data_IF_558960652794
#
_entry.id   IF_558960652794
#
_cell.length_a   1.000
_cell.length_b   1.000
_cell.length_c   1.000
_cell.angle_alpha   90.00
_cell.angle_beta   90.00
_cell.angle_gamma   90.00
#
_symmetry.space_group_name_H-M   'P 1'
#
loop_
_entity.id
_entity.type
_entity.pdbx_description
1 polymer ?
#
# COMPACT_ATOMS: atom_id res chain seq x y z
N UNK A 1 38.84 34.55 31.60
CA UNK A 1 38.15 33.41 30.84
C UNK A 1 36.88 33.07 29.87
N UNK A 2 35.80 34.15 30.11
CA UNK A 2 34.86 34.15 28.96
C UNK A 2 34.97 34.64 27.74
N UNK A 3 35.61 34.99 27.65
CA UNK A 3 36.36 35.55 25.90
C UNK A 3 36.85 34.06 25.14
N UNK A 4 37.37 33.28 26.13
CA UNK A 4 38.21 31.88 25.32
C UNK A 4 36.85 31.00 24.90
N UNK A 5 35.87 31.02 25.91
CA UNK A 5 34.48 30.51 25.63
C UNK A 5 33.94 30.66 24.49
N UNK A 6 33.47 31.70 24.04
CA UNK A 6 32.88 32.45 23.47
C UNK A 6 33.22 32.15 22.11
N UNK A 7 35.07 32.06 21.34
CA UNK A 7 35.87 31.47 20.01
C UNK A 7 35.09 30.15 20.07
N UNK A 8 35.34 29.60 21.34
CA UNK A 8 35.68 27.73 20.95
C UNK A 8 34.03 27.99 20.61
N UNK A 9 32.75 28.12 20.93
CA UNK A 9 31.42 28.55 20.32
C UNK A 9 31.21 28.65 18.87
N UNK A 10 31.80 29.68 18.65
CA UNK A 10 31.88 30.45 17.40
C UNK A 10 32.52 29.43 16.42
N UNK A 11 33.71 28.89 16.98
CA UNK A 11 34.51 27.79 16.04
C UNK A 11 33.51 26.21 15.98
N UNK A 12 33.49 25.98 17.17
CA UNK A 12 32.05 24.76 16.81
C UNK A 12 30.98 24.78 16.07
N UNK A 13 30.44 25.95 16.65
CA UNK A 13 29.03 26.23 15.57
C UNK A 13 29.58 26.40 13.90
N UNK A 14 30.62 26.84 12.86
CA UNK A 14 31.38 27.12 12.03
C UNK A 14 31.47 25.24 11.45
N UNK A 15 32.21 24.41 12.38
CA UNK A 15 32.26 23.57 11.71
C UNK A 15 31.51 22.38 11.54
N UNK A 16 30.02 22.48 12.58
CA UNK A 16 29.21 21.81 12.12
C UNK A 16 28.14 22.24 10.80
N UNK A 17 27.99 23.56 10.25
CA UNK A 17 27.79 24.27 9.43
C UNK A 17 28.35 23.78 8.05
N UNK A 18 30.05 23.54 8.38
CA UNK A 18 30.54 22.80 7.15
C UNK A 18 30.04 21.39 7.00
N UNK A 19 30.15 20.51 7.66
CA UNK A 19 29.81 19.01 7.75
C UNK A 19 28.34 19.10 7.00
N UNK A 20 27.16 19.85 7.86
CA UNK A 20 26.13 19.50 7.14
C UNK A 20 26.08 19.56 6.26
N UNK A 21 26.89 20.96 5.28
CA UNK A 21 26.86 21.22 4.02
C UNK A 21 27.31 20.70 2.84
N UNK A 22 28.70 19.26 3.60
CA UNK A 22 28.94 18.69 2.85
C UNK A 22 27.62 17.32 2.55
N UNK A 23 27.31 16.77 3.86
CA UNK A 23 26.44 15.63 3.86
C UNK A 23 25.18 16.16 2.98
N UNK A 24 24.82 17.32 3.04
CA UNK A 24 23.40 18.00 1.90
C UNK A 24 24.53 18.07 0.68
N UNK A 25 25.41 17.97 -0.04
CA UNK A 25 25.97 18.34 -1.28
C UNK A 25 26.61 16.34 -1.84
N UNK A 26 26.73 15.35 -0.89
CA UNK A 26 27.09 14.39 -1.29
C UNK A 26 26.08 13.31 -1.31
N UNK A 27 24.98 13.50 -1.25
CA UNK A 27 23.62 13.08 -1.27
C UNK A 27 23.22 13.42 -2.52
N UNK A 28 23.19 12.51 -3.06
CA UNK A 28 22.80 12.35 -4.69
C UNK A 28 21.06 12.02 -5.19
N UNK A 29 20.18 12.38 -3.78
CA UNK A 29 18.95 12.22 -4.04
C UNK A 29 18.17 13.34 -4.73
N UNK A 30 18.26 13.95 -5.54
CA UNK A 30 17.44 14.44 -6.21
C UNK A 30 18.24 15.45 -7.45
N UNK A 31 17.68 13.93 -8.48
CA UNK A 31 17.78 13.85 -9.65
C UNK A 31 16.69 13.56 -10.24
N UNK A 32 15.66 14.99 -9.97
CA UNK A 32 14.46 14.56 -10.74
C UNK A 32 14.44 14.54 -12.74
N UNK A 33 14.24 13.75 -13.53
CA UNK A 33 14.33 13.60 -14.60
C UNK A 33 12.98 14.43 -15.15
N UNK A 34 13.07 15.59 -15.58
CA UNK A 34 12.12 15.98 -15.99
C UNK A 34 11.90 15.60 -17.87
N UNK A 35 11.23 14.77 -18.16
CA UNK A 35 10.52 14.11 -19.63
C UNK A 35 9.72 14.56 -19.93
N UNK A 36 9.84 16.16 -20.79
CA UNK A 36 8.92 16.85 -21.66
C UNK A 36 9.28 15.94 -22.99
N UNK A 37 8.59 15.40 -23.19
CA UNK A 37 8.32 15.56 -24.97
C UNK A 37 7.19 15.30 -25.46
N UNK A 38 6.83 16.35 -26.84
CA UNK A 38 5.74 16.98 -27.18
C UNK A 38 5.82 15.91 -28.39
N UNK A 39 5.09 15.02 -29.00
CA UNK A 39 4.22 15.40 -30.33
C UNK A 39 2.37 14.87 -30.33
N UNK A 40 2.19 16.20 -30.71
CA UNK A 40 0.53 15.42 -31.19
C UNK A 40 0.43 14.44 -32.43
N UNK A 41 0.18 13.47 -31.90
CA UNK A 41 -0.63 12.58 -33.31
C UNK A 41 -1.97 12.58 -32.81
N UNK A 42 -3.31 12.65 -33.35
CA UNK A 42 -4.37 12.60 -33.34
C UNK A 42 -4.42 11.52 -34.05
N UNK A 43 -4.77 10.16 -33.10
CA UNK A 43 -5.27 8.97 -33.62
C UNK A 43 -6.25 8.66 -32.62
N UNK A 44 -7.55 8.53 -33.35
CA UNK A 44 -8.79 8.35 -32.30
C UNK A 44 -8.31 7.60 -30.95
N UNK A 45 -8.89 7.38 -30.06
CA UNK A 45 -9.17 6.50 -29.09
C UNK A 45 -9.29 4.95 -29.35
N UNK A 46 -9.06 4.11 -29.35
CA UNK A 46 -9.22 3.00 -29.40
C UNK A 46 -10.18 2.68 -28.37
N UNK A 47 -11.69 2.39 -28.65
CA UNK A 47 -12.77 1.87 -27.72
C UNK A 47 -11.88 0.87 -26.44
N UNK A 48 -12.35 1.37 -25.07
CA UNK A 48 -11.36 0.56 -24.37
C UNK A 48 -11.58 -0.98 -24.29
N UNK A 49 -11.09 -1.95 -24.85
CA UNK A 49 -10.91 -3.33 -24.75
C UNK A 49 -11.09 -3.53 -23.70
N UNK A 50 -12.29 -3.99 -22.97
CA UNK A 50 -12.34 -4.42 -22.08
C UNK A 50 -11.58 -5.72 -21.24
N UNK A 51 -10.49 -5.62 -21.02
CA UNK A 51 -9.63 -6.65 -20.89
C UNK A 51 -10.73 -7.45 -19.56
N UNK A 52 -10.25 -8.93 -20.36
CA UNK A 52 -11.32 -9.87 -19.32
C UNK A 52 -10.82 -9.36 -17.59
N UNK A 53 -12.46 -9.17 -17.51
CA UNK A 53 -12.22 -9.27 -15.40
C UNK A 53 -11.42 -10.48 -15.39
N UNK A 54 -10.05 -10.15 -15.31
CA UNK A 54 -8.97 -11.08 -14.49
C UNK A 54 -9.78 -11.40 -13.02
N UNK A 55 -10.48 -12.46 -12.97
CA UNK A 55 -11.15 -13.09 -12.05
C UNK A 55 -9.99 -14.00 -11.30
N UNK A 56 -9.40 -13.74 -10.45
CA UNK A 56 -8.38 -14.15 -9.70
C UNK A 56 -9.37 -15.48 -9.19
N UNK A 57 -8.34 -16.65 -10.15
CA UNK A 57 -8.47 -18.18 -9.71
C UNK A 57 -8.08 -18.72 -8.17
N UNK A 58 -8.85 -17.86 -7.35
CA UNK A 58 -8.74 -18.80 -5.87
C UNK A 58 -9.51 -20.06 -5.71
N UNK A 59 -8.02 -20.40 -5.09
CA UNK A 59 -8.78 -22.10 -5.33
C UNK A 59 -10.36 -22.20 -4.13
N UNK A 60 -11.19 -22.86 -4.86
CA UNK A 60 -12.23 -23.10 -4.11
C UNK A 60 -12.32 -23.46 -2.55
N UNK A 61 -11.12 -24.06 -2.23
CA UNK A 61 -11.17 -24.47 -0.72
C UNK A 61 -10.81 -23.01 0.38
N UNK A 62 -10.65 -22.01 -0.09
CA UNK A 62 -9.75 -20.66 0.23
C UNK A 62 -11.19 -19.82 0.24
N UNK A 63 -12.08 -19.93 -0.58
CA UNK A 63 -13.64 -19.12 -0.48
C UNK A 63 -14.51 -19.44 0.56
N UNK A 64 -14.14 -20.94 0.77
CA UNK A 64 -15.40 -21.60 1.89
C UNK A 64 -15.19 -21.05 3.57
N UNK A 65 -13.81 -20.69 3.95
CA UNK A 65 -13.16 -20.33 5.23
C UNK A 65 -13.81 -18.79 5.33
N UNK A 66 -13.44 -18.31 3.90
CA UNK A 66 -13.39 -16.58 3.85
C UNK A 66 -14.34 -15.86 4.03
N UNK A 67 -15.66 -16.70 3.57
CA UNK A 67 -17.24 -16.84 3.41
C UNK A 67 -17.45 -16.45 4.92
N UNK A 68 -17.14 -17.92 5.80
CA UNK A 68 -17.24 -18.02 6.93
C UNK A 68 -16.28 -16.63 7.89
N UNK A 69 -15.12 -15.91 7.75
CA UNK A 69 -15.22 -14.93 7.70
C UNK A 69 -15.67 -13.62 7.55
N UNK A 70 -16.56 -14.04 6.27
CA UNK A 70 -16.79 -12.27 5.77
C UNK A 70 -18.23 -12.66 6.45
N UNK A 71 -19.00 -13.21 6.72
CA UNK A 71 -20.23 -13.62 7.47
C UNK A 71 -19.57 -12.30 8.73
N UNK A 72 -19.39 -12.61 9.52
CA UNK A 72 -18.39 -12.21 10.57
C UNK A 72 -18.15 -10.57 10.50
N UNK A 73 -17.80 -9.74 9.20
CA UNK A 73 -17.18 -8.49 8.96
C UNK A 73 -17.95 -7.99 8.16
N UNK A 74 -19.20 -8.26 8.09
CA UNK A 74 -20.28 -7.74 7.16
C UNK A 74 -21.31 -6.80 8.81
N UNK A 75 -21.48 -7.81 9.54
CA UNK A 75 -21.94 -7.08 10.84
C UNK A 75 -20.95 -6.10 11.40
N UNK A 76 -19.73 -6.11 11.06
CA UNK A 76 -19.24 -4.97 11.88
C UNK A 76 -19.43 -3.67 11.81
N UNK A 77 -19.99 -2.95 12.21
CA UNK A 77 -20.44 -1.38 12.05
C UNK A 77 -19.09 -1.00 12.49
N UNK A 78 -18.48 0.58 11.08
CA UNK A 78 -17.71 1.43 11.35
C UNK A 78 -17.96 2.39 12.86
N UNK A 79 -16.66 2.47 13.73
CA UNK A 79 -16.62 3.26 14.89
C UNK A 79 -17.13 4.79 14.95
N UNK A 80 -16.95 5.48 13.39
CA UNK A 80 -17.42 7.02 13.32
C UNK A 80 -18.12 7.15 12.31
N UNK A 81 -18.48 8.28 11.92
CA UNK A 81 -18.78 8.66 10.47
C UNK A 81 -17.58 8.80 9.65
N UNK A 82 -16.28 8.93 9.80
CA UNK A 82 -15.21 9.60 8.89
C UNK A 82 -14.99 8.24 8.51
N UNK A 83 -14.63 6.80 9.53
CA UNK A 83 -14.46 5.72 8.53
C UNK A 83 -15.43 5.06 7.97
N UNK A 84 -16.74 5.27 7.86
CA UNK A 84 -17.70 5.11 7.40
C UNK A 84 -17.58 5.77 5.67
N UNK A 85 -17.01 7.32 5.95
CA UNK A 85 -17.08 7.45 4.70
C UNK A 85 -16.13 7.29 4.01
N UNK A 86 -14.80 7.21 4.55
CA UNK A 86 -13.60 6.67 3.95
C UNK A 86 -14.10 5.20 3.00
N UNK A 87 -14.46 5.05 3.99
CA UNK A 87 -14.93 3.34 3.10
C UNK A 87 -15.81 3.18 2.31
N UNK A 88 -16.57 3.90 1.70
CA UNK A 88 -17.80 4.51 0.88
C UNK A 88 -16.77 5.00 -0.11
N UNK A 89 -15.98 5.73 -0.42
CA UNK A 89 -15.24 6.31 -0.89
C UNK A 89 -14.14 4.90 -1.85
N UNK A 90 -13.91 4.45 -0.77
CA UNK A 90 -12.78 3.22 -1.43
C UNK A 90 -13.53 2.92 -2.17
N UNK A 91 -14.89 1.93 -1.76
CA UNK A 91 -16.13 0.90 -2.63
C UNK A 91 -16.00 1.84 -3.93
N UNK A 92 -16.66 2.98 -3.86
CA UNK A 92 -16.56 3.78 -5.25
C UNK A 92 -15.23 4.24 -6.05
N UNK A 93 -14.40 4.26 -5.48
CA UNK A 93 -13.35 4.64 -6.24
C UNK A 93 -12.77 3.51 -7.14
N UNK A 94 -13.21 1.90 -6.41
CA UNK A 94 -12.43 0.55 -7.13
C UNK A 94 -13.79 0.16 -8.32
N UNK A 95 -15.17 0.44 -8.30
CA UNK A 95 -16.05 -0.01 -8.76
C UNK A 95 -15.09 -1.80 -9.19
N UNK A 96 -14.95 -2.52 -8.45
CA UNK A 96 -14.50 -3.86 -8.95
C UNK A 96 -13.08 -3.73 -9.75
N UNK A 97 -12.24 -2.84 -9.03
CA UNK A 97 -10.82 -2.74 -9.65
C UNK A 97 -9.47 -2.59 -8.74
N UNK A 98 -8.70 -2.16 -9.26
CA UNK A 98 -7.03 -1.44 -8.22
C UNK A 98 -7.42 -0.41 -8.06
N UNK A 99 -7.38 -0.47 -6.45
CA UNK A 99 -7.72 0.49 -5.67
C UNK A 99 -5.91 1.36 -5.68
N UNK A 100 -4.73 1.05 -5.61
CA UNK A 100 -3.47 1.08 -5.87
C UNK A 100 -2.71 -0.11 -6.18
N UNK A 101 -1.32 0.41 -6.84
CA UNK A 101 -0.68 -0.72 -7.13
C UNK A 101 0.77 -0.48 -7.51
N UNK A 102 1.77 -0.94 -6.66
CA UNK A 102 3.08 -0.75 -7.01
C UNK A 102 4.35 -2.02 -7.33
N UNK A 103 5.31 -2.14 -6.97
CA UNK A 103 5.94 -3.05 -7.36
C UNK A 103 6.06 -4.65 -6.40
N UNK A 104 5.97 -4.09 -4.64
CA UNK A 104 5.82 -5.20 -3.93
C UNK A 104 4.44 -5.16 -3.40
N UNK A 105 3.35 -4.89 -3.63
CA UNK A 105 1.92 -5.04 -3.46
C UNK A 105 1.16 -4.42 -4.70
N UNK A 106 -0.28 -4.87 -4.44
CA UNK A 106 -1.71 -4.42 -5.10
C UNK A 106 -2.85 -4.53 -4.20
N UNK A 107 -3.19 -3.31 -3.67
CA UNK A 107 -4.81 -3.32 -3.37
C UNK A 107 -6.02 -3.52 -4.39
N UNK A 108 -6.90 -4.12 -4.16
CA UNK A 108 -8.06 -4.64 -5.44
C UNK A 108 -9.60 -4.77 -3.65
N UNK A 109 -10.59 -3.59 -4.55
CA UNK A 109 -11.77 -3.95 -3.91
C UNK A 109 -12.63 -4.80 -5.15
N UNK A 110 -13.45 -5.89 -4.36
CA UNK A 110 -14.16 -6.54 -4.97
C UNK A 110 -15.75 -6.27 -4.54
N UNK A 111 -16.24 -5.70 -5.33
CA UNK A 111 -18.05 -5.92 -4.92
C UNK A 111 -18.63 -6.19 -4.87
N UNK A 112 -18.06 -7.52 -5.23
CA UNK A 112 -19.21 -8.99 -5.81
C UNK A 112 -19.52 -9.59 -4.53
N UNK A 113 -18.22 -8.91 -3.20
CA UNK A 113 -17.98 -9.75 -2.20
C UNK A 113 -17.60 -9.09 -0.97
N UNK A 114 -17.74 -7.46 -1.22
CA UNK A 114 -17.90 -6.44 -0.56
C UNK A 114 -16.64 -6.43 0.30
N UNK A 115 -15.13 -7.00 -0.43
CA UNK A 115 -14.18 -7.32 0.08
C UNK A 115 -12.74 -6.28 -1.01
N UNK A 116 -12.01 -6.12 0.11
CA UNK A 116 -10.75 -5.61 0.13
C UNK A 116 -9.85 -6.40 -0.26
N UNK A 117 -9.06 -7.07 -1.12
CA UNK A 117 -7.73 -7.84 -1.10
C UNK A 117 -6.75 -7.14 -1.23
N UNK A 118 -5.51 -7.64 -1.03
CA UNK A 118 -3.93 -6.94 -0.99
C UNK A 118 -3.22 -8.16 -1.68
N UNK A 119 -2.61 -8.03 -2.73
CA UNK A 119 -2.23 -9.30 -3.47
C UNK A 119 -0.32 -8.81 -3.15
N UNK A 120 0.37 -9.61 -2.39
CA UNK A 120 1.50 -9.37 -2.30
C UNK A 120 2.70 -10.33 -3.64
N UNK A 121 3.41 -8.71 -3.84
CA UNK A 121 3.92 -8.99 -4.89
C UNK A 121 6.28 -9.23 -4.42
N UNK A 122 5.81 -9.36 -3.49
CA UNK A 122 7.89 -9.15 -2.82
C UNK A 122 7.99 -10.46 -2.20
N UNK A 123 8.92 -10.84 -1.76
CA UNK A 123 9.40 -11.97 -1.05
C UNK A 123 9.43 -11.28 0.41
N UNK A 124 9.12 -10.28 0.65
CA UNK A 124 9.31 -9.56 2.06
C UNK A 124 7.58 -9.19 2.59
N UNK A 125 7.24 -10.44 2.74
CA UNK A 125 5.94 -10.50 3.28
C UNK A 125 5.21 -9.62 4.08
N UNK A 126 6.68 -9.11 5.32
CA UNK A 126 6.15 -8.58 6.57
C UNK A 126 6.25 -7.18 6.29
N UNK A 127 7.10 -6.71 5.38
CA UNK A 127 7.14 -5.36 5.12
C UNK A 127 6.07 -4.62 4.10
N UNK A 128 5.55 -5.85 3.62
CA UNK A 128 4.60 -5.64 2.34
C UNK A 128 3.26 -5.28 3.08
N UNK A 129 3.03 -6.48 4.40
CA UNK A 129 1.96 -6.18 5.32
C UNK A 129 1.53 -5.01 5.70
N UNK A 130 2.69 -4.60 6.44
CA UNK A 130 2.78 -3.20 7.12
C UNK A 130 2.52 -2.37 6.24
N UNK A 131 3.01 -2.38 4.75
CA UNK A 131 2.57 -1.28 4.00
C UNK A 131 1.22 -0.91 3.83
N UNK A 132 0.65 -2.29 3.25
CA UNK A 132 -0.61 -2.29 2.41
C UNK A 132 -1.58 -2.00 3.86
N UNK A 133 -1.15 -1.96 4.85
CA UNK A 133 -2.32 -1.56 6.46
C UNK A 133 -1.89 -0.39 6.55
N UNK A 134 -0.65 0.47 6.50
CA UNK A 134 -0.21 1.78 6.15
C UNK A 134 -1.13 2.66 5.25
N UNK A 135 -1.05 1.89 4.24
CA UNK A 135 -2.09 2.33 3.06
C UNK A 135 -3.01 2.78 3.53
N UNK A 136 -4.20 2.06 4.29
CA UNK A 136 -5.23 2.37 4.71
C UNK A 136 -5.76 3.65 5.62
N UNK A 137 -4.53 3.33 6.53
CA UNK A 137 -3.92 4.42 7.77
C UNK A 137 -3.72 5.98 7.15
N UNK A 138 -2.81 6.16 6.17
CA UNK A 138 -3.06 7.70 5.01
C UNK A 138 -4.24 7.59 4.81
N UNK A 139 -5.52 6.84 4.05
CA UNK A 139 -6.62 7.22 3.77
C UNK A 139 -7.75 7.52 4.70
N UNK A 140 -7.37 7.56 6.15
CA UNK A 140 -8.20 8.27 6.91
C UNK A 140 -8.44 6.61 7.92
N UNK A 141 -8.57 5.66 7.57
CA UNK A 141 -9.23 4.45 8.97
C UNK A 141 -8.16 4.32 9.58
N UNK A 142 -8.20 4.16 10.93
CA UNK A 142 -7.54 4.42 12.15
C UNK A 142 -6.74 2.90 12.17
N UNK A 143 -5.73 2.65 12.75
CA UNK A 143 -4.46 1.98 12.46
C UNK A 143 -5.16 0.57 13.47
N UNK A 144 -6.10 0.48 14.66
CA UNK A 144 -6.73 -0.26 15.43
C UNK A 144 -7.82 -1.09 13.89
N UNK A 145 -8.36 -0.24 13.36
CA UNK A 145 -9.52 -0.15 12.46
C UNK A 145 -9.25 -1.02 11.08
N UNK A 146 -7.99 -0.99 10.74
CA UNK A 146 -6.80 -1.73 9.63
C UNK A 146 -8.18 -3.10 10.02
N UNK A 147 -7.38 -3.74 10.96
CA UNK A 147 -8.31 -4.79 11.01
C UNK A 147 -9.30 -5.73 11.07
N UNK A 148 -9.85 -4.63 10.95
CA UNK A 148 -11.48 -4.46 11.13
C UNK A 148 -12.02 -4.44 9.75
N UNK A 149 -11.10 -4.10 8.82
CA UNK A 149 -11.54 -4.39 7.49
C UNK A 149 -11.99 -5.57 6.66
N UNK A 150 -12.96 -6.19 5.92
CA UNK A 150 -12.75 -7.12 5.39
C UNK A 150 -11.51 -7.11 4.18
N UNK A 151 -10.46 -7.20 4.59
CA UNK A 151 -9.15 -7.36 4.29
C UNK A 151 -8.53 -9.00 3.34
N UNK A 152 -8.27 -9.02 2.73
CA UNK A 152 -7.96 -10.24 2.90
C UNK A 152 -6.06 -10.26 2.03
N UNK A 153 -4.95 -10.88 2.78
CA UNK A 153 -3.63 -10.54 2.06
C UNK A 153 -3.25 -11.71 1.77
N UNK A 154 -2.72 -12.25 0.33
CA UNK A 154 -2.41 -12.91 -0.51
C UNK A 154 -1.44 -13.04 -1.64
N UNK A 155 -1.06 -14.26 -1.65
CA UNK A 155 0.68 -14.30 -2.66
C UNK A 155 0.31 -15.01 -3.97
N UNK A 156 0.35 -14.66 -5.60
CA UNK A 156 0.30 -15.34 -6.38
C UNK A 156 0.92 -16.34 -6.46
N UNK A 157 0.89 -17.81 -6.17
CA UNK A 157 2.31 -18.89 -6.18
C UNK A 157 2.58 -18.81 -7.50
N UNK A 158 2.04 -19.01 -8.71
CA UNK A 158 2.42 -18.72 -10.15
C UNK A 158 3.60 -17.46 -10.28
N UNK A 159 3.62 -16.68 -9.82
CA UNK A 159 4.80 -15.39 -9.62
C UNK A 159 5.66 -15.85 -8.60
N UNK A 160 5.55 -16.79 -7.46
CA UNK A 160 6.89 -17.50 -6.92
C UNK A 160 7.08 -18.40 -7.03
N UNK A 161 7.73 -19.03 -7.70
CA UNK A 161 8.51 -20.56 -7.88
C UNK A 161 9.00 -21.16 -6.85
N UNK A 162 8.36 -21.40 -6.23
CA UNK A 162 8.48 -21.97 -4.58
C UNK A 162 7.44 -23.14 -4.35
N UNK A 163 7.91 -24.37 -4.44
CA UNK A 163 7.46 -25.47 -3.48
C UNK A 163 7.18 -24.98 -2.21
N UNK A 164 6.99 -24.26 -1.66
CA UNK A 164 5.89 -23.48 -0.74
C UNK A 164 4.91 -23.75 -0.58
N UNK A 165 4.22 -24.56 -0.26
CA UNK A 165 2.77 -24.83 -0.04
C UNK A 165 1.38 -23.42 -0.43
N UNK A 166 0.82 -23.82 -1.12
CA UNK A 166 -0.10 -22.50 -1.51
C UNK A 166 -0.47 -22.32 -0.55
N UNK A 167 0.02 -21.44 0.50
CA UNK A 167 -0.50 -20.95 1.75
C UNK A 167 -1.41 -19.41 1.29
N UNK A 168 -2.75 -19.55 1.19
CA UNK A 168 -3.81 -18.18 1.16
C UNK A 168 -3.67 -18.49 2.99
N UNK A 169 -2.00 -17.53 2.95
CA UNK A 169 -2.26 -17.12 4.49
C UNK A 169 -3.43 -16.01 4.50
N UNK A 170 -4.46 -16.11 4.92
CA UNK A 170 -5.49 -15.63 5.24
C UNK A 170 -5.16 -15.01 6.48
N UNK A 171 -4.20 -13.40 6.33
CA UNK A 171 -3.45 -12.72 7.59
C UNK A 171 -4.60 -12.04 8.28
N UNK A 172 -5.67 -12.56 9.15
CA UNK A 172 -6.07 -12.00 10.39
C UNK A 172 -5.49 -10.99 10.64
N UNK A 173 -5.63 -9.68 11.14
CA UNK A 173 -4.68 -9.11 11.61
C UNK A 173 -4.45 -9.10 13.37
N UNK A 174 -5.11 -10.39 13.49
CA UNK A 174 -4.93 -10.57 15.31
C UNK A 174 -3.76 -11.45 15.19
N UNK A 175 -2.81 -11.75 14.88
CA UNK A 175 -1.31 -13.09 15.04
C UNK A 175 -0.35 -12.43 14.76
N UNK A 176 0.07 -11.61 15.43
CA UNK A 176 1.98 -11.45 15.85
C UNK A 176 2.08 -12.25 16.82
#
# INVERSE_FOLDING_TARGET
MKNKLILFFLGLTMFFFIVFSFLFFLNPAAKEEKKEEKESNLITPPEPTRLPKATPNIQPMAIEELERESENLDNRTPTNDNETSTRNQLKNSGKDGVLEKNEDWVIRYNSDQDLFQGEILTTDISSAREKVKSWFTIRGIAKDKVCELPLILYRDPKKFDTSLSIGLDFYSCNYD
#
